data_IF_153143486879
#
_entry.id   IF_153143486879
#
_cell.length_a   1.000
_cell.length_b   1.000
_cell.length_c   1.000
_cell.angle_alpha   90.00
_cell.angle_beta   90.00
_cell.angle_gamma   90.00
#
_symmetry.space_group_name_H-M   'P 1'
#
loop_
_entity.id
_entity.type
_entity.pdbx_description
1 polymer ?
#
# COMPACT_ATOMS: atom_id res chain seq x y z
N UNK A 1 -19.10 16.73 -11.98
CA UNK A 1 -20.19 17.03 -11.80
C UNK A 1 -19.64 19.10 -12.07
N UNK A 2 -21.22 19.46 -11.93
CA UNK A 2 -21.22 20.93 -12.79
C UNK A 2 -21.23 21.72 -11.93
N UNK A 3 -21.20 22.22 -10.41
CA UNK A 3 -21.05 23.17 -9.09
C UNK A 3 -20.30 24.48 -9.93
N UNK A 4 -20.95 25.72 -9.05
CA UNK A 4 -20.48 26.71 -9.17
C UNK A 4 -19.35 26.32 -7.44
N UNK A 5 -18.17 27.45 -7.87
CA UNK A 5 -17.69 27.08 -6.87
C UNK A 5 -17.86 28.02 -5.66
N UNK A 6 -19.11 28.52 -5.81
CA UNK A 6 -19.03 29.00 -4.40
C UNK A 6 -20.22 28.53 -3.92
N UNK A 7 -20.55 27.16 -4.35
CA UNK A 7 -22.38 25.88 -3.98
C UNK A 7 -22.11 26.31 -2.58
N UNK A 8 -23.19 26.61 -1.59
CA UNK A 8 -23.15 26.36 -0.38
C UNK A 8 -23.07 24.30 -0.05
N UNK A 9 -22.22 24.98 0.72
CA UNK A 9 -21.85 23.18 1.08
C UNK A 9 -23.25 22.63 2.38
N UNK A 10 -24.04 23.23 2.74
CA UNK A 10 -25.03 22.79 3.20
C UNK A 10 -26.77 22.61 2.35
N UNK A 11 -25.89 22.94 1.50
CA UNK A 11 -27.02 22.40 0.04
C UNK A 11 -27.12 20.79 -0.71
N UNK A 12 -25.84 20.30 -0.30
CA UNK A 12 -25.24 19.62 -0.52
C UNK A 12 -26.02 18.24 0.02
N UNK A 13 -26.55 17.35 -0.96
CA UNK A 13 -27.37 16.01 -0.75
C UNK A 13 -26.26 15.47 -0.28
N UNK A 14 -26.36 14.15 0.44
CA UNK A 14 -25.48 13.04 1.29
C UNK A 14 -25.18 12.66 -0.08
N UNK A 15 -25.86 11.95 -1.35
CA UNK A 15 -25.12 11.65 -2.22
C UNK A 15 -24.03 12.63 -2.99
N UNK A 16 -24.32 13.53 -3.37
CA UNK A 16 -23.26 14.52 -3.56
C UNK A 16 -22.10 14.30 -3.07
N UNK A 17 -22.07 14.79 -1.44
CA UNK A 17 -20.91 14.68 -0.60
C UNK A 17 -19.74 13.48 -0.58
N UNK A 18 -21.24 12.06 -0.93
CA UNK A 18 -20.17 11.42 -1.02
C UNK A 18 -20.05 10.54 -2.17
N UNK A 19 -20.08 11.36 -3.53
CA UNK A 19 -19.72 11.52 -4.83
C UNK A 19 -17.93 12.24 -4.50
N UNK A 20 -18.48 13.56 -4.25
CA UNK A 20 -17.12 14.75 -3.74
C UNK A 20 -16.51 14.13 -3.30
N UNK A 21 -16.77 12.94 -1.98
CA UNK A 21 -15.52 12.26 -1.06
C UNK A 21 -14.33 11.48 -1.94
N UNK A 22 -15.94 10.92 -2.93
CA UNK A 22 -15.03 9.55 -3.39
C UNK A 22 -14.12 10.60 -4.74
N UNK A 23 -14.87 11.41 -5.32
CA UNK A 23 -13.70 12.14 -6.19
C UNK A 23 -12.77 12.80 -5.87
N UNK A 24 -12.66 13.33 -4.38
CA UNK A 24 -11.92 13.72 -3.63
C UNK A 24 -10.38 12.71 -3.30
N UNK A 25 -11.38 11.64 -2.89
CA UNK A 25 -10.08 10.69 -2.63
C UNK A 25 -9.74 10.24 -3.73
N UNK A 26 -10.62 9.51 -4.95
CA UNK A 26 -9.79 9.41 -6.77
C UNK A 26 -8.93 10.30 -7.03
N UNK A 27 -8.73 12.45 -6.86
CA UNK A 27 -8.21 12.87 -7.02
C UNK A 27 -6.81 12.93 -6.11
N UNK A 28 -6.95 12.18 -4.90
CA UNK A 28 -5.89 12.44 -3.92
C UNK A 28 -5.37 11.20 -4.35
N UNK A 29 -4.22 11.32 -5.39
CA UNK A 29 -3.51 9.98 -5.59
C UNK A 29 -2.68 9.31 -4.00
N UNK A 30 -2.46 10.34 -3.02
CA UNK A 30 -1.62 10.02 -1.86
C UNK A 30 -3.01 9.05 -1.08
N UNK A 31 -4.42 9.35 -0.83
CA UNK A 31 -5.49 8.40 -0.25
C UNK A 31 -5.44 7.09 -1.32
N UNK A 32 -5.47 7.30 -2.80
CA UNK A 32 -5.85 6.04 -3.14
C UNK A 32 -4.54 5.27 -3.20
N UNK A 33 -3.71 5.51 -3.27
CA UNK A 33 -2.03 4.66 -3.34
C UNK A 33 -1.74 4.11 -1.98
N UNK A 34 -1.96 5.05 -0.62
CA UNK A 34 -2.58 4.67 0.53
C UNK A 34 -3.17 3.52 1.38
N UNK A 35 -4.80 3.75 0.35
CA UNK A 35 -5.31 2.50 0.00
C UNK A 35 -5.38 1.71 -0.68
N UNK A 36 -4.08 0.99 -1.41
CA UNK A 36 -3.66 0.23 -2.63
C UNK A 36 -2.39 -0.42 -1.96
N UNK A 37 -1.50 0.73 -0.58
CA UNK A 37 -0.84 0.19 0.32
C UNK A 37 -1.56 -1.12 1.29
N UNK A 38 -2.45 -0.40 1.89
CA UNK A 38 -3.62 -1.43 2.72
C UNK A 38 -3.96 -2.83 1.94
N UNK A 39 -4.20 -2.59 0.95
CA UNK A 39 -4.86 -3.97 -0.01
C UNK A 39 -3.71 -4.76 -0.13
N UNK A 40 -2.83 -4.41 -0.26
CA UNK A 40 -1.45 -4.96 -0.92
C UNK A 40 -1.06 -6.11 0.83
N UNK A 41 -1.05 -5.17 1.90
CA UNK A 41 -1.00 -5.58 2.98
C UNK A 41 -1.91 -6.65 3.17
N UNK A 42 -3.14 -6.33 3.46
CA UNK A 42 -4.19 -7.11 3.56
C UNK A 42 -4.48 -8.73 2.57
N UNK A 43 -3.40 -8.55 1.78
CA UNK A 43 -3.53 -9.48 0.90
C UNK A 43 -2.08 -10.14 0.46
N UNK A 44 -1.58 -9.87 2.02
CA UNK A 44 -0.42 -11.13 2.15
C UNK A 44 -1.13 -12.60 2.86
N UNK A 45 -0.84 -13.70 2.58
CA UNK A 45 -1.39 -14.88 2.47
C UNK A 45 -1.47 -14.99 4.72
N UNK A 46 -3.09 -15.00 4.58
CA UNK A 46 -3.53 -14.91 5.95
C UNK A 46 -3.84 -16.43 5.94
N UNK A 47 -2.70 -17.07 6.37
CA UNK A 47 -3.12 -18.88 6.52
C UNK A 47 -4.55 -19.31 6.84
N UNK A 48 -5.05 -19.36 5.78
CA UNK A 48 -6.67 -19.83 6.23
C UNK A 48 -6.89 -20.31 7.16
N UNK A 49 -8.03 -20.25 8.44
CA UNK A 49 -8.81 -20.69 9.39
C UNK A 49 -9.77 -22.11 9.07
N UNK A 50 -9.65 -22.65 7.79
CA UNK A 50 -10.54 -23.74 7.62
C UNK A 50 -9.81 -25.16 7.04
N UNK A 51 -8.96 -25.69 8.15
CA UNK A 51 -8.73 -27.02 8.38
C UNK A 51 -7.43 -26.95 8.41
N UNK A 52 -6.43 -26.37 8.60
CA UNK A 52 -5.21 -26.28 9.03
C UNK A 52 -4.89 -25.71 10.54
N UNK A 53 -3.82 -26.80 10.46
CA UNK A 53 -3.34 -26.59 12.16
C UNK A 53 -2.76 -25.17 12.01
N UNK A 54 -2.86 -24.75 13.79
CA UNK A 54 -2.30 -23.41 13.80
C UNK A 54 -0.66 -23.10 14.03
N UNK A 55 0.14 -24.35 13.27
CA UNK A 55 1.81 -24.38 13.42
C UNK A 55 1.61 -24.12 12.09
N UNK A 56 1.10 -24.34 10.71
CA UNK A 56 1.57 -23.59 9.68
C UNK A 56 1.39 -22.55 9.48
N UNK A 57 0.31 -21.84 10.24
CA UNK A 57 0.41 -20.11 10.52
C UNK A 57 1.74 -19.75 11.13
N UNK A 58 1.64 -20.01 11.99
CA UNK A 58 3.22 -19.70 12.55
C UNK A 58 4.43 -20.08 12.00
N UNK A 59 4.38 -21.09 11.09
CA UNK A 59 5.56 -21.07 10.66
C UNK A 59 5.50 -20.55 9.35
N UNK A 60 4.75 -19.95 8.52
CA UNK A 60 5.21 -19.17 7.41
C UNK A 60 5.30 -17.59 7.66
N UNK A 61 4.69 -17.17 8.69
CA UNK A 61 4.99 -15.76 9.17
C UNK A 61 6.66 -16.28 9.86
N UNK A 62 7.20 -17.26 10.51
CA UNK A 62 8.21 -17.29 10.85
C UNK A 62 9.15 -17.48 9.67
N UNK A 63 9.01 -18.20 8.90
CA UNK A 63 9.60 -18.44 7.66
C UNK A 63 9.95 -16.93 6.58
N UNK A 64 8.71 -16.31 6.98
CA UNK A 64 9.26 -14.92 6.13
C UNK A 64 9.48 -14.05 6.96
N UNK A 65 9.52 -14.04 8.34
CA UNK A 65 10.46 -12.88 9.17
C UNK A 65 12.10 -13.26 9.10
N UNK A 66 12.41 -14.76 8.82
CA UNK A 66 13.52 -15.28 8.87
C UNK A 66 14.26 -14.57 7.76
N UNK A 67 13.29 -15.04 6.43
CA UNK A 67 14.00 -15.21 5.26
C UNK A 67 14.32 -13.70 4.93
N UNK A 68 12.91 -12.54 5.32
CA UNK A 68 13.38 -11.09 5.26
C UNK A 68 14.44 -10.33 6.11
N UNK A 69 14.68 -11.37 7.94
CA UNK A 69 15.82 -10.21 8.40
C UNK A 69 15.11 -9.53 9.24
N UNK A 70 13.69 -9.01 9.22
CA UNK A 70 12.61 -8.18 9.53
C UNK A 70 11.43 -8.39 10.51
N UNK A 71 11.20 -8.70 11.85
CA UNK A 71 10.01 -8.39 12.46
C UNK A 71 9.22 -7.84 11.80
N UNK A 72 8.65 -6.36 11.18
CA UNK A 72 7.78 -5.89 10.64
C UNK A 72 6.81 -6.78 9.97
N UNK A 73 7.04 -7.55 8.99
CA UNK A 73 6.55 -8.58 8.86
C UNK A 73 5.54 -9.39 9.59
N UNK A 74 6.04 -9.61 10.95
CA UNK A 74 4.98 -10.55 11.97
C UNK A 74 3.71 -9.90 11.41
N UNK A 75 2.67 -10.77 12.24
CA UNK A 75 1.42 -10.53 12.17
C UNK A 75 1.24 -9.88 13.53
N UNK A 76 1.61 -9.11 14.45
CA UNK A 76 1.07 -8.30 15.12
C UNK A 76 1.78 -6.83 14.98
N UNK A 77 2.95 -6.88 14.31
CA UNK A 77 3.40 -5.64 14.03
C UNK A 77 2.77 -5.02 12.85
N UNK A 78 1.84 -5.82 11.98
CA UNK A 78 1.36 -5.57 10.73
C UNK A 78 -0.30 -4.72 10.98
N UNK A 79 -0.68 -5.54 12.28
CA UNK A 79 -1.71 -4.85 12.60
C UNK A 79 -1.47 -3.72 13.28
N UNK A 80 -0.41 -3.48 14.05
CA UNK A 80 -0.11 -2.04 14.97
C UNK A 80 0.34 -1.08 13.63
N UNK A 81 0.44 -1.64 12.43
CA UNK A 81 0.85 -0.72 11.38
C UNK A 81 -0.48 -0.41 10.55
N UNK A 82 -1.21 -1.10 10.63
CA UNK A 82 -2.35 -0.76 9.82
C UNK A 82 -3.09 -0.14 10.26
N UNK A 83 -3.18 -0.33 11.82
CA UNK A 83 -4.09 0.61 12.92
C UNK A 83 -3.14 2.21 12.90
N UNK A 84 -1.82 2.23 12.86
CA UNK A 84 -1.66 3.55 12.47
C UNK A 84 -1.35 4.29 11.42
N UNK A 85 -1.70 3.46 10.19
CA UNK A 85 -1.75 3.89 8.96
C UNK A 85 -3.26 4.74 8.39
N UNK A 86 -4.43 3.80 9.54
CA UNK A 86 -5.80 4.05 9.56
C UNK A 86 -6.18 5.20 9.73
N UNK A 87 -4.82 5.91 10.73
CA UNK A 87 -4.83 7.28 11.51
C UNK A 87 -4.44 8.48 10.31
N UNK A 88 -3.74 7.97 9.28
CA UNK A 88 -3.91 9.00 7.98
C UNK A 88 -1.99 9.65 7.82
N UNK A 89 -1.16 8.91 8.07
CA UNK A 89 0.07 9.60 8.05
C UNK A 89 0.84 8.72 7.24
N UNK A 90 1.94 9.57 6.63
CA UNK A 90 2.59 8.76 5.37
C UNK A 90 3.80 8.02 6.25
N UNK A 91 3.93 8.15 7.07
CA UNK A 91 4.89 7.01 8.22
C UNK A 91 5.21 5.49 8.05
N UNK A 92 3.92 5.42 7.16
CA UNK A 92 3.62 3.64 7.28
C UNK A 92 4.24 3.33 5.92
N UNK A 93 4.04 4.25 4.82
CA UNK A 93 5.37 4.23 3.42
C UNK A 93 6.45 4.02 4.22
N UNK A 94 7.01 4.81 4.92
CA UNK A 94 8.35 5.16 5.14
C UNK A 94 8.89 4.25 5.52
N UNK A 95 8.23 3.14 6.68
CA UNK A 95 8.56 1.75 7.07
C UNK A 95 8.79 1.41 7.02
N UNK A 96 7.93 0.50 5.38
CA UNK A 96 8.11 -0.38 4.57
C UNK A 96 9.11 -0.39 3.29
N UNK A 97 9.54 0.96 3.10
CA UNK A 97 10.34 1.21 2.35
C UNK A 97 11.55 1.19 2.78
N UNK A 98 12.01 1.24 4.14
CA UNK A 98 13.26 0.88 5.13
C UNK A 98 13.25 -0.45 5.44
N UNK A 99 12.08 -1.38 5.80
CA UNK A 99 12.38 -2.32 5.59
C UNK A 99 12.60 -2.89 4.52
N UNK A 100 12.12 -2.94 3.24
CA UNK A 100 12.51 -3.42 1.95
C UNK A 100 14.13 -3.06 1.45
N UNK A 101 14.69 -1.76 2.20
CA UNK A 101 16.00 -1.74 1.76
C UNK A 101 17.24 -2.06 2.54
N UNK A 102 16.77 -2.17 3.73
CA UNK A 102 17.53 -3.48 4.50
C UNK A 102 17.71 -4.92 4.67
N UNK A 103 16.83 -5.11 3.83
CA UNK A 103 16.97 -6.68 3.16
C UNK A 103 18.04 -6.43 2.14
N UNK A 104 18.94 -7.46 2.14
CA UNK A 104 19.78 -7.91 1.22
C UNK A 104 19.24 -8.63 -0.03
N UNK A 105 20.36 -9.09 -1.05
CA UNK A 105 19.39 -9.80 -2.25
C UNK A 105 19.25 -10.70 -1.96
N UNK A 106 19.87 -11.66 -1.25
CA UNK A 106 19.35 -12.78 -0.88
C UNK A 106 18.00 -13.31 -0.10
N UNK A 107 17.95 -12.16 1.06
CA UNK A 107 16.66 -11.78 2.08
C UNK A 107 15.60 -11.79 0.75
N UNK A 108 15.67 -10.59 0.29
CA UNK A 108 14.66 -10.34 -0.95
C UNK A 108 13.89 -11.71 -2.01
N UNK A 109 15.24 -11.86 -1.98
CA UNK A 109 14.92 -13.29 -2.73
C UNK A 109 14.04 -14.44 -2.21
N UNK A 110 14.65 -14.95 -1.07
CA UNK A 110 14.58 -15.76 -0.19
C UNK A 110 12.45 -15.13 0.49
N UNK A 111 12.68 -13.82 0.56
CA UNK A 111 11.13 -13.18 1.13
C UNK A 111 10.26 -13.73 -0.16
N UNK A 112 10.72 -13.38 -1.62
CA UNK A 112 9.85 -13.18 -2.49
C UNK A 112 9.77 -14.61 -2.76
N UNK A 113 10.57 -15.75 -2.28
CA UNK A 113 10.19 -17.35 -2.55
C UNK A 113 8.27 -17.51 -1.70
N UNK A 114 8.80 -16.65 -0.34
CA UNK A 114 8.08 -17.58 1.00
C UNK A 114 6.73 -16.74 0.54
N UNK A 115 6.44 -15.14 -0.17
CA UNK A 115 5.38 -14.75 -0.33
C UNK A 115 4.50 -15.33 -1.47
N UNK A 116 5.28 -15.82 -2.02
CA UNK A 116 4.80 -16.36 -3.70
C UNK A 116 4.14 -17.69 -3.46
N UNK A 117 4.93 -18.79 -2.71
CA UNK A 117 4.40 -19.69 -2.31
C UNK A 117 2.96 -19.83 -1.50
N UNK A 118 2.76 -18.84 -0.60
CA UNK A 118 1.61 -18.18 0.29
C UNK A 118 0.64 -17.38 -0.78
N UNK A 119 1.13 -16.80 -1.65
CA UNK A 119 -0.15 -16.14 -2.78
C UNK A 119 -0.55 -17.34 -3.53
N UNK A 120 0.37 -18.17 -3.96
CA UNK A 120 -0.42 -19.51 -4.49
C UNK A 120 -1.13 -20.75 -4.18
N UNK A 121 -1.15 -20.44 -2.74
CA UNK A 121 -1.79 -21.39 -2.14
C UNK A 121 -3.02 -20.73 -1.66
N UNK A 122 -3.32 -19.61 -1.78
CA UNK A 122 -4.42 -18.79 -2.08
C UNK A 122 -5.80 -18.42 -2.92
N UNK A 123 -4.67 -18.38 -4.00
CA UNK A 123 -5.23 -18.20 -5.14
C UNK A 123 -4.47 -19.28 -6.20
N UNK A 124 -5.78 -19.57 -7.54
CA UNK A 124 -5.38 -20.23 -8.47
C UNK A 124 -4.55 -18.89 -9.32
N UNK A 125 -3.25 -19.06 -9.37
CA UNK A 125 -2.19 -18.27 -9.97
C UNK A 125 -1.79 -19.18 -10.41
N UNK A 126 -1.99 -19.83 -12.07
CA UNK A 126 -1.61 -20.98 -13.12
C UNK A 126 -0.64 -20.11 -13.67
N UNK A 127 0.76 -20.68 -13.25
CA UNK A 127 1.73 -20.82 -14.12
C UNK A 127 3.22 -19.78 -14.27
N UNK A 128 3.31 -19.13 -13.16
CA UNK A 128 4.46 -18.73 -12.66
C UNK A 128 5.13 -19.34 -11.67
N UNK A 129 6.44 -19.06 -11.42
CA UNK A 129 7.15 -19.40 -10.26
C UNK A 129 6.52 -19.03 -9.21
N UNK A 130 6.92 -19.07 -7.74
CA UNK A 130 6.62 -18.49 -6.59
C UNK A 130 7.59 -17.30 -6.16
N UNK A 131 8.78 -17.33 -6.12
CA UNK A 131 9.87 -16.15 -6.57
C UNK A 131 9.88 -15.25 -7.57
N UNK A 132 8.58 -15.65 -8.40
CA UNK A 132 8.35 -14.66 -9.62
C UNK A 132 6.55 -13.55 -9.40
N UNK A 133 6.78 -14.30 -8.58
CA UNK A 133 4.96 -13.98 -7.68
C UNK A 133 5.29 -12.70 -6.62
N UNK A 134 5.39 -13.39 -6.07
CA UNK A 134 6.39 -12.56 -4.26
C UNK A 134 7.10 -11.35 -4.60
N UNK A 135 8.00 -11.94 -6.15
CA UNK A 135 8.87 -10.42 -6.14
C UNK A 135 7.99 -8.97 -7.13
N UNK A 136 7.19 -9.98 -7.87
CA UNK A 136 6.13 -8.31 -8.58
C UNK A 136 5.31 -7.60 -7.09
N UNK A 137 5.35 -8.43 -6.46
CA UNK A 137 4.24 -8.27 -5.13
C UNK A 137 5.11 -7.38 -4.17
N UNK A 138 7.17 -7.72 -4.31
CA UNK A 138 7.57 -6.79 -3.22
C UNK A 138 7.63 -5.36 -4.16
N UNK A 139 7.57 -5.44 -5.32
CA UNK A 139 7.91 -4.12 -6.57
C UNK A 139 6.77 -3.06 -6.29
N UNK A 140 5.84 -4.12 -6.11
CA UNK A 140 4.37 -3.51 -6.16
C UNK A 140 4.08 -2.19 -4.76
N UNK A 141 4.63 -3.44 -3.95
CA UNK A 141 4.66 -2.45 -2.95
C UNK A 141 5.50 -1.52 -2.07
N UNK A 142 6.91 -1.40 -2.84
CA UNK A 142 8.17 -0.35 -3.01
C UNK A 142 7.96 0.86 -4.19
N UNK A 143 6.78 0.33 -5.15
CA UNK A 143 6.47 1.16 -5.73
C UNK A 143 5.20 2.15 -5.55
N UNK A 144 4.19 1.87 -4.95
CA UNK A 144 3.12 2.16 -3.68
C UNK A 144 3.56 3.02 -2.83
N UNK A 145 4.93 2.46 -2.31
CA UNK A 145 5.27 3.17 -0.74
C UNK A 145 5.81 4.67 -1.42
N UNK A 146 6.63 4.53 -2.14
CA UNK A 146 6.93 5.66 -2.86
C UNK A 146 6.46 6.71 -3.59
N UNK A 147 5.26 6.29 -4.17
CA UNK A 147 4.19 7.14 -4.20
C UNK A 147 3.66 7.71 -3.38
N UNK A 148 3.41 7.57 -2.02
CA UNK A 148 2.90 7.50 -0.86
C UNK A 148 3.74 8.86 -0.30
N UNK A 149 5.12 8.56 -0.10
CA UNK A 149 6.18 9.38 0.23
C UNK A 149 6.03 10.18 -0.60
N UNK A 150 6.17 10.46 -1.80
CA UNK A 150 6.47 11.61 -3.12
C UNK A 150 4.77 12.51 -3.09
N UNK A 151 3.96 12.16 -2.80
CA UNK A 151 2.71 12.24 -2.86
C UNK A 151 2.74 13.77 -1.17
N UNK A 152 3.00 12.82 -0.27
CA UNK A 152 3.41 13.43 0.68
C UNK A 152 4.19 14.50 1.10
N UNK A 153 5.39 14.34 0.41
CA UNK A 153 6.20 15.50 0.38
C UNK A 153 6.38 16.79 -0.56
N UNK A 154 5.07 16.38 -1.94
CA UNK A 154 4.31 17.38 -2.34
C UNK A 154 2.79 17.99 -2.07
N UNK A 155 2.44 17.35 -0.98
CA UNK A 155 1.75 18.04 -0.19
C UNK A 155 2.18 19.35 0.49
N UNK A 156 3.53 19.42 0.94
CA UNK A 156 4.15 20.33 1.39
C UNK A 156 4.80 21.72 0.70
N UNK A 157 4.31 21.23 -1.11
CA UNK A 157 4.32 22.38 -1.90
C UNK A 157 3.27 22.47 -2.37
N UNK A 158 3.37 24.37 -1.90
CA UNK A 158 2.55 25.20 -1.56
C UNK A 158 1.75 25.62 -2.99
N UNK A 159 0.58 26.62 -2.89
CA UNK A 159 -0.09 26.92 -4.31
C UNK A 159 1.01 27.26 -5.03
N UNK A 160 1.85 28.13 -5.17
CA UNK A 160 2.98 28.28 -5.91
C UNK A 160 3.08 27.89 -6.67
N UNK A 161 3.61 26.44 -6.33
CA UNK A 161 4.09 25.33 -7.20
C UNK A 161 3.18 24.66 -8.14
N UNK A 162 1.92 24.79 -7.63
CA UNK A 162 0.49 24.92 -8.96
C UNK A 162 0.49 25.32 -9.93
N UNK A 163 0.45 26.58 -9.29
CA UNK A 163 0.73 27.99 -10.41
C UNK A 163 1.45 27.61 -11.40
N UNK A 164 3.11 27.33 -10.82
CA UNK A 164 3.64 27.42 -11.56
C UNK A 164 3.93 26.21 -12.71
N UNK A 165 3.41 25.06 -12.32
CA UNK A 165 3.33 23.78 -12.88
C UNK A 165 2.04 24.35 -14.30
N UNK A 166 0.93 24.63 -14.09
CA UNK A 166 -0.24 25.11 -14.49
C UNK A 166 0.68 26.58 -15.70
N UNK A 167 1.48 27.47 -15.36
CA UNK A 167 1.74 28.50 -16.39
C UNK A 167 2.82 27.70 -17.59
N UNK A 168 3.91 26.45 -16.98
CA UNK A 168 4.35 25.90 -17.70
C UNK A 168 3.45 24.93 -18.55
N UNK A 169 2.49 24.33 -18.17
CA UNK A 169 1.71 23.76 -19.05
C UNK A 169 0.90 24.49 -20.23
N UNK A 170 0.44 25.68 -19.66
CA UNK A 170 -0.29 26.54 -20.66
C UNK A 170 0.84 27.49 -21.62
N UNK A 171 2.12 26.84 -21.76
CA UNK A 171 3.26 27.41 -22.59
C UNK A 171 3.51 26.86 -23.83
N UNK A 172 2.98 25.60 -23.66
CA UNK A 172 3.16 24.51 -24.44
C UNK A 172 1.80 24.11 -25.42
#
# INVERSE_FOLDING_TARGET
MNLPVDYPAEKLTVEQIAQVAALSAALNARYADQGHLLDLMAGLPAPEADGQESGDREEFWFRLFHASGTAMLLPANLKGLLLYALRGEAGLAGQWLGALQEMDQAQRKAAAEVIGEGLLAEADFRGDPPGQLGELWLRDVEATAWRVLYADRRADRGPADREAFRDMWRAV
#
